data_IF_827339736213
#
_entry.id   IF_827339736213
#
_cell.length_a   1.000
_cell.length_b   1.000
_cell.length_c   1.000
_cell.angle_alpha   90.00
_cell.angle_beta   90.00
_cell.angle_gamma   90.00
#
_symmetry.space_group_name_H-M   'P 1'
#
loop_
_entity.id
_entity.type
_entity.pdbx_description
1 polymer ?
#
# COMPACT_ATOMS: atom_id res chain seq x y z
N UNK A 1 -7.67 24.34 -8.64
CA UNK A 1 -6.41 24.29 -8.92
C UNK A 1 -6.43 23.58 -10.59
N UNK A 2 -6.22 24.21 -11.64
CA UNK A 2 -6.32 23.46 -12.87
C UNK A 2 -5.84 22.03 -13.00
N UNK A 3 -6.07 21.06 -13.93
CA UNK A 3 -5.79 19.79 -14.24
C UNK A 3 -3.89 20.12 -14.56
N UNK A 4 -3.72 21.38 -15.28
CA UNK A 4 -2.53 20.82 -15.26
C UNK A 4 -1.15 21.54 -14.24
N UNK A 5 -1.76 22.22 -13.29
CA UNK A 5 -1.09 22.07 -12.38
C UNK A 5 -0.85 21.00 -11.49
N UNK A 6 -2.07 20.55 -11.03
CA UNK A 6 -1.79 19.13 -10.34
C UNK A 6 -1.05 18.20 -11.44
N UNK A 7 -0.76 18.15 -12.35
CA UNK A 7 0.25 17.43 -13.03
C UNK A 7 1.52 17.94 -12.73
N UNK A 8 1.76 19.18 -13.11
CA UNK A 8 3.43 19.78 -12.89
C UNK A 8 3.91 19.72 -11.04
N UNK A 9 2.40 20.01 -10.59
CA UNK A 9 2.87 19.04 -8.93
C UNK A 9 3.27 18.08 -8.83
N UNK A 10 2.73 16.93 -9.77
CA UNK A 10 3.25 15.63 -9.16
C UNK A 10 4.14 15.77 -9.97
N UNK A 11 4.60 15.78 -10.92
CA UNK A 11 6.23 15.52 -11.96
C UNK A 11 7.01 16.28 -11.31
N UNK A 12 6.46 17.60 -10.05
CA UNK A 12 7.80 18.17 -9.74
C UNK A 12 8.30 17.00 -8.11
N UNK A 13 6.84 16.26 -7.71
CA UNK A 13 7.38 15.52 -6.74
C UNK A 13 8.05 13.90 -7.00
N UNK A 14 7.76 13.59 -8.10
CA UNK A 14 8.63 12.25 -8.83
C UNK A 14 10.15 12.77 -8.77
N UNK A 15 10.32 14.39 -9.60
CA UNK A 15 11.55 14.89 -9.92
C UNK A 15 12.33 15.06 -9.08
N UNK A 16 11.40 15.54 -7.67
CA UNK A 16 12.43 15.54 -6.18
C UNK A 16 12.82 14.06 -5.79
N UNK A 17 12.01 13.26 -5.98
CA UNK A 17 11.91 11.85 -5.23
C UNK A 17 13.39 11.46 -6.43
N UNK A 18 13.58 11.60 -7.35
CA UNK A 18 14.53 11.05 -8.38
C UNK A 18 16.05 11.41 -7.97
N UNK A 19 16.35 12.22 -7.34
CA UNK A 19 17.57 12.60 -6.75
C UNK A 19 17.75 12.05 -5.38
N UNK A 20 18.64 10.36 -5.97
CA UNK A 20 19.31 9.77 -5.06
C UNK A 20 20.61 10.32 -5.12
N UNK A 21 21.05 11.00 -4.27
CA UNK A 21 22.39 11.40 -4.12
C UNK A 21 23.40 10.24 -3.78
N UNK A 22 24.52 9.96 -5.34
CA UNK A 22 25.26 9.11 -5.21
C UNK A 22 26.30 9.00 -3.71
N UNK A 23 25.72 7.96 -3.09
CA UNK A 23 26.86 8.18 -1.64
C UNK A 23 26.25 7.71 -0.54
N UNK A 24 24.79 7.85 -0.38
CA UNK A 24 24.10 7.81 1.08
C UNK A 24 23.92 6.17 1.18
N UNK A 25 24.07 5.81 2.65
CA UNK A 25 23.81 4.42 2.49
C UNK A 25 22.29 4.08 2.55
N UNK A 26 21.96 2.64 2.21
CA UNK A 26 20.82 2.21 2.16
C UNK A 26 19.92 2.47 3.01
N UNK A 27 20.03 2.76 4.29
CA UNK A 27 19.12 3.20 5.05
C UNK A 27 18.92 4.66 5.01
N UNK A 28 19.66 5.39 5.04
CA UNK A 28 19.49 6.90 4.66
C UNK A 28 18.17 7.16 3.19
N UNK A 29 18.65 6.73 2.45
CA UNK A 29 17.78 6.69 1.41
C UNK A 29 16.21 6.03 1.52
N UNK A 30 16.05 5.34 2.41
CA UNK A 30 14.94 4.86 2.93
C UNK A 30 14.26 5.56 3.66
N UNK A 31 15.30 6.37 4.64
CA UNK A 31 14.27 7.70 5.29
C UNK A 31 14.30 8.62 4.11
N UNK A 32 15.00 9.04 3.54
CA UNK A 32 14.41 9.99 2.60
C UNK A 32 13.29 10.03 1.56
N UNK A 33 13.26 8.75 1.31
CA UNK A 33 12.02 8.60 0.57
C UNK A 33 10.20 8.88 1.23
N UNK A 34 10.63 8.79 2.23
CA UNK A 34 9.47 9.55 3.16
C UNK A 34 9.15 10.65 4.49
N UNK A 35 10.44 11.45 3.98
CA UNK A 35 10.60 13.11 4.03
C UNK A 35 10.40 13.91 2.84
N UNK A 36 9.14 13.50 2.30
CA UNK A 36 8.50 14.59 1.54
C UNK A 36 8.07 15.38 2.59
N UNK A 37 8.11 16.95 1.49
CA UNK A 37 8.09 17.86 2.29
C UNK A 37 6.50 18.15 2.55
N UNK A 38 5.89 18.95 3.75
CA UNK A 38 4.44 19.01 3.88
C UNK A 38 4.01 20.14 2.99
N UNK A 39 3.08 20.15 1.66
CA UNK A 39 2.62 20.86 0.94
C UNK A 39 1.07 21.26 1.50
N UNK A 40 0.47 22.51 1.07
CA UNK A 40 -0.69 22.72 1.34
C UNK A 40 -1.20 22.59 3.05
N UNK A 41 -2.57 22.50 3.25
CA UNK A 41 -3.20 22.04 4.86
C UNK A 41 -3.63 20.73 4.80
N UNK A 42 -3.73 19.83 4.23
CA UNK A 42 -4.29 18.79 4.08
C UNK A 42 -3.17 17.74 3.56
N UNK A 43 -3.42 16.53 4.73
CA UNK A 43 -1.99 15.55 4.20
C UNK A 43 -2.93 13.95 4.23
N UNK A 44 -3.03 13.38 2.97
CA UNK A 44 -3.39 12.14 2.84
C UNK A 44 -2.37 11.27 2.96
N UNK A 45 -2.94 9.97 4.09
CA UNK A 45 -2.05 8.89 3.93
C UNK A 45 -2.64 7.96 2.90
N UNK A 46 -2.16 7.65 2.22
CA UNK A 46 -2.72 6.32 1.33
C UNK A 46 -2.32 4.72 1.51
N UNK A 47 -2.84 3.58 1.66
CA UNK A 47 -2.39 2.64 1.43
C UNK A 47 -3.86 1.79 0.58
N UNK A 48 -3.31 0.69 0.20
CA UNK A 48 -4.13 -0.52 -0.61
C UNK A 48 -3.47 -1.42 -0.86
N UNK A 49 -4.21 -3.03 -1.20
CA UNK A 49 -3.45 -4.05 -1.51
C UNK A 49 -2.36 -4.74 -0.31
N UNK A 50 -2.66 -4.43 0.79
CA UNK A 50 -2.08 -5.01 1.68
C UNK A 50 -2.17 -6.43 2.05
N UNK A 51 -2.93 -6.67 1.45
CA UNK A 51 -3.80 -8.49 0.93
C UNK A 51 -3.22 -9.61 2.95
N UNK A 52 -4.41 -9.09 3.33
CA UNK A 52 -4.04 -9.80 4.67
C UNK A 52 -2.42 -9.97 5.51
N UNK A 53 -1.77 -9.32 5.07
CA UNK A 53 -0.25 -9.35 5.35
C UNK A 53 0.16 -8.30 6.82
N UNK A 54 -0.03 -9.31 8.05
CA UNK A 54 -0.10 -9.01 9.53
C UNK A 54 1.77 -8.94 9.81
N UNK A 55 2.13 -10.28 9.09
CA UNK A 55 3.76 -10.33 9.25
C UNK A 55 4.33 -9.89 8.31
N UNK A 56 5.49 -9.27 8.46
CA UNK A 56 7.09 -9.63 7.35
C UNK A 56 6.79 -10.64 7.07
N UNK A 57 7.06 -11.24 5.66
CA UNK A 57 7.43 -12.24 5.07
C UNK A 57 8.28 -12.20 3.99
N UNK A 58 9.13 -13.23 3.79
CA UNK A 58 10.44 -13.15 2.75
C UNK A 58 9.63 -13.88 1.05
N UNK A 59 9.35 -13.07 0.84
CA UNK A 59 8.02 -13.00 -0.33
C UNK A 59 9.11 -13.24 -1.58
N UNK A 60 9.16 -14.23 -2.17
CA UNK A 60 9.95 -14.51 -4.02
C UNK A 60 9.44 -15.98 -4.33
N UNK A 61 8.82 -15.59 -5.32
CA UNK A 61 8.50 -16.69 -6.20
C UNK A 61 9.94 -16.74 -7.53
N UNK A 62 10.42 -17.36 -7.56
CA UNK A 62 11.57 -17.85 -8.58
C UNK A 62 11.34 -17.14 -10.12
N UNK A 63 9.93 -17.03 -10.29
CA UNK A 63 9.29 -16.73 -11.56
C UNK A 63 8.90 -15.89 -11.77
N UNK A 64 8.41 -14.48 -10.54
CA UNK A 64 8.31 -13.21 -10.64
C UNK A 64 8.83 -12.56 -12.18
N UNK A 65 7.41 -12.22 -12.66
CA UNK A 65 7.90 -11.53 -14.04
C UNK A 65 7.47 -10.35 -13.81
N UNK A 66 8.01 -8.91 -14.06
CA UNK A 66 7.48 -8.00 -13.50
C UNK A 66 7.17 -7.21 -14.83
N UNK A 67 7.96 -8.00 -16.30
CA UNK A 67 7.72 -7.39 -17.56
C UNK A 67 6.59 -7.70 -18.24
N UNK A 68 5.17 -7.13 -17.50
CA UNK A 68 3.93 -6.74 -18.07
C UNK A 68 3.60 -6.89 -19.65
N UNK A 69 3.89 -7.93 -20.66
CA UNK A 69 3.53 -7.90 -22.08
C UNK A 69 4.46 -7.00 -22.82
N UNK A 70 5.84 -7.13 -21.89
CA UNK A 70 7.05 -6.74 -22.82
C UNK A 70 7.68 -7.68 -23.75
N UNK A 71 7.80 -8.70 -24.48
CA UNK A 71 8.70 -9.77 -24.63
C UNK A 71 10.43 -8.98 -24.79
N UNK A 72 11.10 -9.47 -24.81
CA UNK A 72 11.80 -10.60 -24.05
C UNK A 72 11.18 -10.43 -22.41
N UNK A 73 10.91 -11.79 -22.18
CA UNK A 73 10.12 -11.36 -20.53
C UNK A 73 11.60 -10.45 -19.66
N UNK A 74 11.38 -9.32 -19.10
CA UNK A 74 12.54 -8.64 -18.63
C UNK A 74 12.40 -9.62 -17.20
N UNK A 75 13.44 -10.75 -16.28
CA UNK A 75 13.26 -11.18 -15.17
C UNK A 75 14.83 -11.55 -14.78
N UNK A 76 15.25 -11.12 -13.26
CA UNK A 76 16.58 -11.62 -13.29
C UNK A 76 17.62 -10.64 -13.67
N UNK A 77 18.24 -11.04 -14.29
CA UNK A 77 19.45 -10.72 -14.87
C UNK A 77 19.37 -9.60 -16.04
N UNK A 78 18.41 -9.84 -16.83
CA UNK A 78 17.48 -9.18 -18.06
C UNK A 78 17.39 -7.99 -17.27
N UNK A 79 16.65 -8.43 -16.45
CA UNK A 79 15.71 -7.03 -15.27
C UNK A 79 16.69 -5.95 -14.77
N UNK A 80 17.55 -6.46 -14.03
CA UNK A 80 18.74 -5.69 -13.97
C UNK A 80 19.32 -4.98 -14.58
N UNK A 81 19.56 -5.42 -15.55
CA UNK A 81 20.80 -4.46 -16.81
C UNK A 81 19.67 -3.29 -17.67
N UNK A 82 18.29 -3.79 -17.77
CA UNK A 82 17.25 -3.13 -18.33
C UNK A 82 17.54 -1.65 -16.99
N UNK A 83 17.07 -1.67 -16.45
CA UNK A 83 17.11 -0.49 -15.50
C UNK A 83 18.93 -0.17 -14.37
N UNK A 84 19.43 -0.71 -15.12
CA UNK A 84 20.86 -0.33 -14.16
C UNK A 84 20.82 -0.56 -13.16
N UNK A 85 20.22 -1.45 -12.67
CA UNK A 85 20.56 -2.06 -10.94
C UNK A 85 22.14 -2.78 -10.64
N UNK A 86 22.20 -2.39 -9.42
CA UNK A 86 23.16 -3.33 -9.38
C UNK A 86 23.13 -4.61 -8.61
N UNK A 87 23.69 -5.94 -9.01
CA UNK A 87 23.89 -6.99 -7.85
C UNK A 87 23.81 -6.69 -6.86
N UNK A 88 22.53 -7.67 -6.07
CA UNK A 88 22.99 -7.78 -4.41
C UNK A 88 22.71 -6.42 -3.92
N UNK A 89 22.12 -5.36 -4.89
CA UNK A 89 21.55 -4.44 -4.04
C UNK A 89 20.00 -4.50 -3.27
N UNK A 90 19.56 -3.55 -2.66
CA UNK A 90 18.11 -4.05 -2.42
C UNK A 90 17.16 -4.12 -3.51
N UNK A 91 17.35 -3.04 -4.35
CA UNK A 91 16.44 -3.12 -5.72
C UNK A 91 16.52 -4.75 -6.32
N UNK A 92 17.81 -5.33 -6.77
CA UNK A 92 17.85 -6.62 -6.56
C UNK A 92 17.15 -7.63 -5.79
N UNK A 93 16.72 -7.43 -4.71
CA UNK A 93 16.61 -8.26 -4.07
C UNK A 93 15.07 -7.87 -3.82
N UNK A 94 14.32 -6.76 -3.90
CA UNK A 94 12.99 -6.14 -4.29
C UNK A 94 12.61 -7.26 -5.21
N UNK A 95 12.96 -6.76 -6.91
CA UNK A 95 12.50 -6.86 -8.10
C UNK A 95 12.71 -8.56 -8.53
N UNK A 96 14.24 -9.43 -8.31
CA UNK A 96 14.57 -10.62 -8.72
C UNK A 96 14.46 -11.74 -8.01
N UNK A 97 14.23 -13.10 -8.00
CA UNK A 97 14.79 -13.85 -7.06
C UNK A 97 16.14 -14.16 -7.14
N UNK A 98 17.01 -13.51 -7.95
CA UNK A 98 18.37 -13.56 -8.10
C UNK A 98 19.66 -13.24 -6.44
N UNK A 99 20.34 -14.64 -6.08
CA UNK A 99 21.09 -14.78 -4.69
C UNK A 99 19.62 -14.74 -3.63
N UNK A 100 18.95 -14.83 -3.74
CA UNK A 100 17.63 -15.03 -2.59
C UNK A 100 18.22 -15.19 -1.10
N UNK A 101 18.79 -16.43 -1.13
CA UNK A 101 19.34 -17.20 0.18
C UNK A 101 20.30 -15.83 0.98
N UNK A 102 20.80 -15.46 0.55
CA UNK A 102 22.48 -14.22 0.73
C UNK A 102 21.38 -13.04 0.72
N UNK A 103 20.67 -12.59 0.04
CA UNK A 103 20.06 -11.19 0.22
C UNK A 103 18.68 -11.11 1.08
N UNK A 104 18.15 -12.47 1.43
CA UNK A 104 16.98 -12.52 2.41
C UNK A 104 18.09 -12.46 4.26
N UNK A 105 19.23 -13.09 4.05
CA UNK A 105 19.72 -12.97 4.93
C UNK A 105 20.50 -11.50 5.27
N UNK A 106 20.55 -10.96 4.19
CA UNK A 106 20.89 -9.63 4.74
C UNK A 106 19.92 -8.36 4.65
N UNK A 107 18.92 -7.97 4.18
CA UNK A 107 17.75 -7.35 3.91
C UNK A 107 16.15 -7.73 4.95
N UNK A 108 16.67 -9.30 5.19
CA UNK A 108 15.09 -9.64 6.22
C UNK A 108 14.12 -9.54 5.39
N UNK A 109 12.90 -9.93 6.15
CA UNK A 109 11.48 -10.19 5.90
C UNK A 109 10.78 -8.71 5.42
N UNK A 110 9.76 -8.43 4.83
CA UNK A 110 9.59 -6.94 4.16
C UNK A 110 7.89 -7.14 4.35
N UNK A 111 7.68 -5.79 4.50
CA UNK A 111 5.81 -5.60 4.54
C UNK A 111 5.48 -5.71 5.75
N UNK A 112 4.07 -6.08 5.70
CA UNK A 112 3.54 -6.49 7.54
C UNK A 112 2.92 -4.91 8.35
N UNK A 113 2.16 -5.10 8.86
CA UNK A 113 1.47 -3.96 9.18
C UNK A 113 2.06 -3.53 10.39
N UNK A 114 3.10 -4.32 11.36
CA UNK A 114 3.54 -3.61 12.74
C UNK A 114 4.79 -2.62 11.71
N UNK A 115 5.48 -2.66 10.67
CA UNK A 115 6.13 -1.97 9.66
C UNK A 115 5.22 -0.75 9.39
N UNK A 116 4.20 -0.96 8.41
CA UNK A 116 3.14 -0.18 8.10
C UNK A 116 2.78 0.72 9.37
N UNK A 117 2.68 0.27 10.37
CA UNK A 117 1.92 1.28 11.49
C UNK A 117 3.23 2.09 12.07
N UNK A 118 4.61 1.33 12.08
CA UNK A 118 5.54 2.15 12.23
C UNK A 118 6.41 3.62 11.31
N UNK A 119 5.61 3.46 10.15
CA UNK A 119 5.75 4.24 9.00
C UNK A 119 4.82 5.57 9.02
N UNK A 120 3.65 4.99 9.33
CA UNK A 120 2.07 5.74 9.37
C UNK A 120 2.03 6.46 10.51
N UNK A 121 2.85 5.76 12.12
CA UNK A 121 3.25 6.95 13.45
C UNK A 121 4.08 7.81 13.20
N UNK A 122 5.20 7.63 12.08
CA UNK A 122 6.21 8.23 11.83
C UNK A 122 5.75 9.47 10.74
N UNK A 123 4.90 9.48 9.61
CA UNK A 123 4.30 10.49 9.13
C UNK A 123 3.30 11.13 9.73
N UNK A 124 2.69 10.76 10.52
CA UNK A 124 1.75 11.34 11.73
C UNK A 124 2.29 12.55 12.36
N UNK A 125 3.13 11.91 13.26
CA UNK A 125 4.45 12.87 14.12
C UNK A 125 4.36 14.24 12.89
N UNK A 126 4.77 14.42 11.99
CA UNK A 126 5.07 15.93 11.48
C UNK A 126 3.58 15.92 11.01
N UNK A 127 2.58 14.81 10.78
CA UNK A 127 1.12 15.68 9.86
C UNK A 127 0.27 15.53 11.01
N UNK A 128 0.39 16.03 11.88
CA UNK A 128 -1.26 15.44 13.40
C UNK A 128 -2.40 15.35 12.47
N UNK A 129 -2.99 16.20 11.65
CA UNK A 129 -3.99 16.09 11.20
C UNK A 129 -4.18 14.95 10.17
N UNK A 130 -3.03 14.43 9.54
CA UNK A 130 -3.18 13.59 8.39
C UNK A 130 -4.66 12.31 8.39
N UNK A 131 -4.81 12.63 7.35
CA UNK A 131 -6.22 11.23 7.26
C UNK A 131 -5.48 10.06 6.60
N UNK A 132 -5.92 8.84 7.06
CA UNK A 132 -5.15 7.58 6.43
C UNK A 132 -6.42 6.92 5.84
N UNK A 133 -6.54 6.92 4.26
CA UNK A 133 -7.45 6.13 3.58
C UNK A 133 -6.65 4.77 3.05
N UNK A 134 -7.39 3.69 2.98
CA UNK A 134 -7.47 2.58 2.73
C UNK A 134 -8.08 2.54 1.36
N UNK A 135 -7.23 1.69 0.03
CA UNK A 135 -8.28 1.84 -0.74
C UNK A 135 -8.72 0.18 -1.19
N UNK A 136 -8.36 -0.95 0.00
CA UNK A 136 -9.52 -2.31 0.13
C UNK A 136 -8.55 -3.09 -1.06
N UNK A 137 -8.50 -3.90 -0.82
CA UNK A 137 -8.10 -5.82 -1.04
C UNK A 137 -7.19 -5.54 0.28
N UNK A 138 -7.86 -5.52 1.64
CA UNK A 138 -6.76 -5.24 2.75
C UNK A 138 -7.42 -6.71 3.76
N UNK A 139 -8.86 -6.78 3.52
CA UNK A 139 -8.82 -8.24 4.28
C UNK A 139 -8.48 -9.78 3.38
N UNK A 140 -8.35 -10.09 2.71
CA UNK A 140 -7.86 -10.83 2.16
C UNK A 140 -5.90 -11.41 1.70
N UNK A 141 -5.64 -12.84 1.61
CA UNK A 141 -4.62 -12.83 0.92
C UNK A 141 -3.50 -13.66 1.92
N UNK A 142 -4.67 -14.33 3.27
CA UNK A 142 -3.46 -14.79 4.52
C UNK A 142 -4.35 -15.99 4.84
N UNK A 143 -4.35 -17.02 5.19
CA UNK A 143 -5.19 -18.02 5.76
C UNK A 143 -5.87 -17.63 6.98
N UNK A 144 -5.07 -16.88 8.10
CA UNK A 144 -6.39 -16.22 9.25
C UNK A 144 -7.24 -15.43 9.22
N UNK A 145 -7.11 -14.39 7.63
CA UNK A 145 -8.01 -13.61 7.02
C UNK A 145 -9.32 -14.08 6.62
N UNK A 146 -8.68 -15.13 6.05
CA UNK A 146 -9.74 -16.59 5.36
C UNK A 146 -10.55 -17.16 6.42
N UNK A 147 -9.79 -17.97 7.81
CA UNK A 147 -10.77 -18.26 8.71
C UNK A 147 -11.60 -17.02 9.71
N UNK A 148 -10.91 -16.16 9.38
CA UNK A 148 -11.87 -15.05 10.23
C UNK A 148 -12.70 -14.13 9.29
N UNK A 149 -12.63 -14.67 8.24
CA UNK A 149 -13.69 -13.73 7.36
C UNK A 149 -13.09 -12.52 7.35
N UNK A 150 -11.47 -11.58 7.36
CA UNK A 150 -11.17 -10.41 7.50
C UNK A 150 -11.22 -9.54 8.93
N UNK A 151 -11.82 -10.44 10.40
CA UNK A 151 -12.02 -9.98 11.11
C UNK A 151 -10.26 -9.71 11.56
N UNK A 152 -9.33 -10.25 11.69
CA UNK A 152 -7.85 -10.29 11.91
C UNK A 152 -7.53 -8.69 11.19
N UNK A 153 -7.76 -8.69 10.15
CA UNK A 153 -7.40 -7.33 9.61
C UNK A 153 -8.16 -5.93 9.92
N UNK A 154 -9.71 -6.00 9.72
CA UNK A 154 -10.46 -5.26 10.21
C UNK A 154 -9.77 -4.80 11.94
N UNK A 155 -9.61 -5.52 12.71
CA UNK A 155 -8.89 -5.17 13.76
C UNK A 155 -7.46 -4.55 13.83
N UNK A 156 -7.01 -5.06 12.55
CA UNK A 156 -5.46 -4.23 12.62
C UNK A 156 -5.50 -2.80 11.61
N UNK A 157 -6.76 -2.49 11.12
CA UNK A 157 -7.09 -1.40 10.46
C UNK A 157 -7.31 -0.39 11.54
N UNK A 158 -8.15 -0.77 12.37
CA UNK A 158 -8.72 -0.08 13.68
C UNK A 158 -7.28 0.51 14.75
N UNK A 159 -6.45 -0.64 14.73
CA UNK A 159 -5.20 -0.07 15.74
C UNK A 159 -4.15 0.52 14.68
N UNK A 160 -4.09 0.60 13.44
CA UNK A 160 -3.36 1.13 12.57
C UNK A 160 -3.78 3.14 12.21
N UNK A 161 -5.56 3.05 12.42
CA UNK A 161 -5.72 4.21 12.33
C UNK A 161 -6.64 4.58 11.27
N UNK A 162 -6.98 4.00 10.39
CA UNK A 162 -7.27 3.96 9.42
C UNK A 162 -8.60 4.72 9.75
N UNK A 163 -9.02 5.87 8.65
CA UNK A 163 -9.88 6.68 9.12
C UNK A 163 -11.36 6.54 8.13
N UNK A 164 -10.93 6.47 6.57
CA UNK A 164 -11.77 5.91 5.96
C UNK A 164 -11.44 4.59 4.97
N UNK A 165 -12.34 3.56 4.33
CA UNK A 165 -11.53 2.36 3.36
C UNK A 165 -12.91 2.60 2.50
N UNK A 166 -12.13 1.94 1.74
CA UNK A 166 -13.41 1.43 0.29
C UNK A 166 -12.86 -0.40 0.24
N UNK A 167 -13.80 -0.63 -0.58
CA UNK A 167 -13.43 -2.46 -0.84
C UNK A 167 -13.07 -2.73 -1.97
N UNK A 168 -12.23 -3.98 -2.51
CA UNK A 168 -12.17 -4.31 -3.92
C UNK A 168 -12.34 -6.12 -3.29
N UNK A 169 -11.49 -6.90 -3.52
CA UNK A 169 -11.85 -8.26 -3.03
C UNK A 169 -12.62 -8.28 -1.48
N UNK A 170 -12.79 -7.87 -0.82
CA UNK A 170 -13.66 -7.71 0.12
C UNK A 170 -15.16 -8.17 0.39
N UNK A 171 -15.41 -8.05 -0.96
CA UNK A 171 -16.77 -8.94 -1.23
C UNK A 171 -17.09 -9.85 -1.80
N UNK A 172 -15.87 -10.57 -1.61
CA UNK A 172 -16.11 -12.03 -2.24
C UNK A 172 -16.02 -12.91 -1.00
N UNK A 173 -16.34 -12.21 -0.02
CA UNK A 173 -16.76 -12.81 1.60
C UNK A 173 -18.32 -12.84 1.64
N UNK A 174 -19.18 -12.33 0.42
CA UNK A 174 -19.91 -11.71 0.42
C UNK A 174 -21.01 -11.36 1.01
N UNK A 175 -22.17 -10.65 0.51
CA UNK A 175 -22.74 -9.39 1.44
C UNK A 175 -23.37 -9.19 2.73
N UNK A 176 -23.90 -10.26 3.43
CA UNK A 176 -24.21 -10.59 4.51
C UNK A 176 -22.99 -10.43 5.25
N UNK A 177 -21.61 -11.17 5.26
CA UNK A 177 -20.11 -10.43 5.79
C UNK A 177 -19.86 -9.15 5.69
N UNK A 178 -19.96 -8.58 4.31
CA UNK A 178 -19.57 -7.27 4.26
C UNK A 178 -20.13 -6.28 5.38
N UNK A 179 -21.48 -6.23 5.28
CA UNK A 179 -22.37 -5.41 6.53
C UNK A 179 -22.16 -5.68 7.20
N UNK A 180 -22.02 -7.06 8.29
CA UNK A 180 -21.36 -7.74 9.69
C UNK A 180 -19.87 -6.72 9.65
N UNK A 181 -19.28 -6.63 8.66
CA UNK A 181 -18.02 -6.31 8.79
C UNK A 181 -18.03 -4.76 8.86
N UNK A 182 -18.69 -4.02 8.53
CA UNK A 182 -18.61 -2.91 8.54
C UNK A 182 -19.19 -2.19 9.56
N UNK A 183 -19.83 -2.75 10.56
CA UNK A 183 -20.21 -3.13 11.75
C UNK A 183 -19.05 -2.73 12.51
N UNK A 184 -18.08 -4.32 12.37
CA UNK A 184 -17.16 -4.48 13.29
C UNK A 184 -16.04 -3.62 12.64
N UNK A 185 -15.65 -3.13 11.95
CA UNK A 185 -14.81 -1.47 11.43
C UNK A 185 -15.40 -0.55 12.17
N UNK A 186 -16.05 0.00 13.03
CA UNK A 186 -16.70 1.46 13.90
C UNK A 186 -15.07 1.68 14.05
N UNK A 187 -14.39 3.03 14.15
CA UNK A 187 -15.12 4.17 13.32
C UNK A 187 -14.72 4.53 12.38
N UNK A 188 -14.41 3.36 11.36
CA UNK A 188 -13.81 3.71 9.98
C UNK A 188 -14.58 3.90 9.46
N UNK A 189 -15.02 4.62 8.03
CA UNK A 189 -16.20 4.73 7.55
C UNK A 189 -15.71 3.96 6.23
N UNK A 190 -16.22 3.34 5.75
CA UNK A 190 -16.63 2.98 4.78
C UNK A 190 -17.76 3.73 3.53
N UNK A 191 -16.69 3.86 2.22
CA UNK A 191 -17.04 4.64 1.50
C UNK A 191 -17.44 3.85 -0.24
N UNK A 192 -18.64 3.57 -0.74
CA UNK A 192 -18.42 2.98 -2.37
C UNK A 192 -19.47 3.42 -3.19
N UNK A 193 -19.65 4.88 -3.61
CA UNK A 193 -20.26 5.23 -4.42
C UNK A 193 -21.00 4.12 -5.53
N UNK A 194 -19.80 3.27 -5.88
CA UNK A 194 -20.29 2.38 -7.43
C UNK A 194 -20.97 1.80 -7.26
N UNK A 195 -20.92 0.58 -6.02
CA UNK A 195 -21.84 -0.13 -5.27
C UNK A 195 -23.35 -0.06 -5.16
N UNK A 196 -24.25 -0.72 -5.77
CA UNK A 196 -25.71 -0.78 -5.56
C UNK A 196 -26.21 -1.65 -5.63
N UNK A 197 -27.65 -1.82 -5.00
CA UNK A 197 -28.62 -2.82 -5.44
C UNK A 197 -28.99 -3.23 -6.83
N UNK A 198 -28.67 -4.75 -6.80
CA UNK A 198 -29.24 -5.00 -8.17
C UNK A 198 -30.73 -4.62 -8.24
N UNK A 199 -31.26 -4.82 -7.82
CA UNK A 199 -33.20 -4.48 -7.61
C UNK A 199 -33.38 -3.47 -8.03
N UNK A 200 -33.02 -2.31 -7.61
CA UNK A 200 -33.88 -0.99 -7.29
C UNK A 200 -32.46 -0.04 -7.70
N UNK A 201 -30.85 -0.69 -7.28
CA UNK A 201 -29.81 0.63 -8.05
C UNK A 201 -29.83 1.49 -6.83
N UNK A 202 -30.47 0.93 -5.90
CA UNK A 202 -30.21 1.69 -4.42
C UNK A 202 -28.48 1.80 -3.68
N UNK A 203 -27.85 2.90 -3.58
CA UNK A 203 -26.26 2.85 -2.52
C UNK A 203 -26.47 2.34 -1.33
N UNK A 204 -25.62 1.38 -1.44
CA UNK A 204 -25.60 0.36 -0.27
C UNK A 204 -24.89 0.87 0.67
N UNK A 205 -23.84 2.07 0.42
CA UNK A 205 -23.18 2.46 1.11
C UNK A 205 -22.91 4.27 1.10
N UNK A 206 -22.81 4.63 2.21
CA UNK A 206 -21.93 6.08 1.99
C UNK A 206 -21.35 5.97 0.80
N UNK A 207 -21.65 6.96 -0.26
CA UNK A 207 -20.95 7.16 -1.53
C UNK A 207 -20.08 8.30 -1.19
N UNK A 208 -19.53 9.29 -0.11
CA UNK A 208 -18.68 10.41 0.22
C UNK A 208 -18.97 10.42 1.67
N UNK A 209 -17.37 11.27 2.14
CA UNK A 209 -17.78 11.92 3.51
C UNK A 209 -17.05 13.40 3.57
N UNK A 210 -17.39 13.88 4.63
CA UNK A 210 -17.09 15.30 4.08
C UNK A 210 -15.95 15.74 5.88
N UNK A 211 -15.20 16.06 5.89
CA UNK A 211 -14.56 16.20 7.19
C UNK A 211 -13.24 17.64 6.62
N UNK A 212 -14.02 18.13 7.95
CA UNK A 212 -12.95 19.37 8.49
C UNK A 212 -11.68 18.59 9.00
N UNK A 213 -10.56 19.66 8.31
CA UNK A 213 -9.09 18.64 8.82
C UNK A 213 -8.56 20.05 9.54
#
# INVERSE_FOLDING_TARGET
MLRREFLRVLAAAAAAGASLRPGASAAQAADELYEAPAFGNVSLLHITDVHAQLLPTWFREPSVNIGNGLPPHLVGLSFLEKYSFEKQSRQAYAFTHLDFPALARRYGATGGYAHLATLVKRLRASRPHALLLDGGDSWQGSATALWTQGADMIGAQKRLGVDYATGHWEFTYGEERVKQALVEAAPIQFLAQNVRTADFEEEVFAPYALRTV
#
